data_IF_001467546698
#
_entry.id   IF_001467546698
#
_cell.length_a   1.000
_cell.length_b   1.000
_cell.length_c   1.000
_cell.angle_alpha   90.00
_cell.angle_beta   90.00
_cell.angle_gamma   90.00
#
_symmetry.space_group_name_H-M   'P 1'
#
loop_
_entity.id
_entity.type
_entity.pdbx_description
1 polymer ?
#
# COMPACT_ATOMS: atom_id res chain seq x y z
N UNK A 1 49.57 -8.43 4.42
CA UNK A 1 49.01 -6.84 4.69
C UNK A 1 47.97 -6.88 3.61
N UNK A 2 48.37 -6.11 2.43
CA UNK A 2 47.50 -5.51 1.27
C UNK A 2 46.33 -5.95 1.68
N UNK A 3 45.82 -7.48 1.16
CA UNK A 3 45.05 -7.84 0.87
C UNK A 3 43.56 -8.25 2.03
N UNK A 4 44.51 -8.33 3.32
CA UNK A 4 44.01 -8.35 4.40
C UNK A 4 42.53 -7.35 4.43
N UNK A 5 42.13 -6.70 4.32
CA UNK A 5 40.98 -5.50 4.91
C UNK A 5 40.18 -5.89 3.23
N UNK A 6 40.28 -6.19 2.44
CA UNK A 6 39.54 -7.08 1.02
C UNK A 6 38.83 -8.05 2.06
N UNK A 7 39.47 -9.19 1.64
CA UNK A 7 39.37 -10.32 2.32
C UNK A 7 38.07 -10.29 4.07
N UNK A 8 38.48 -9.69 4.54
CA UNK A 8 38.10 -8.98 6.02
C UNK A 8 36.36 -8.82 5.45
N UNK A 9 36.28 -7.55 4.20
CA UNK A 9 35.24 -6.71 3.85
C UNK A 9 34.41 -7.86 2.85
N UNK A 10 34.68 -8.82 2.68
CA UNK A 10 33.81 -10.07 1.71
C UNK A 10 32.99 -10.96 2.48
N UNK A 11 33.69 -10.91 3.85
CA UNK A 11 33.20 -11.84 4.99
C UNK A 11 31.59 -11.03 5.60
N UNK A 12 31.18 -9.89 5.50
CA UNK A 12 30.57 -9.11 6.01
C UNK A 12 29.60 -8.78 4.42
N UNK A 13 29.41 -9.38 3.63
CA UNK A 13 28.26 -9.75 2.66
C UNK A 13 27.15 -10.09 3.21
N UNK A 14 25.82 -9.05 3.31
CA UNK A 14 24.70 -8.90 3.77
C UNK A 14 23.68 -10.16 2.81
N UNK A 15 22.69 -10.05 2.50
CA UNK A 15 21.74 -9.94 1.57
C UNK A 15 20.78 -9.36 1.96
N UNK A 16 20.40 -8.53 1.23
CA UNK A 16 19.29 -7.14 1.57
C UNK A 16 18.18 -7.99 0.42
N UNK A 17 16.99 -7.53 1.20
CA UNK A 17 15.67 -8.26 0.42
C UNK A 17 15.19 -6.90 0.63
N UNK A 18 14.05 -6.75 -0.24
CA UNK A 18 13.13 -5.74 -0.47
C UNK A 18 11.66 -6.38 -0.66
N UNK A 19 10.69 -5.91 0.20
CA UNK A 19 9.55 -6.18 -0.36
C UNK A 19 8.57 -4.71 -1.62
N UNK A 20 7.64 -5.05 -2.47
CA UNK A 20 7.26 -3.98 -2.94
C UNK A 20 6.15 -4.22 -2.88
N UNK A 21 5.18 -3.12 -3.08
CA UNK A 21 3.66 -3.15 -3.23
C UNK A 21 3.66 -2.64 -4.82
N UNK A 22 2.94 -3.83 -5.95
CA UNK A 22 2.97 -3.37 -7.07
C UNK A 22 2.26 -2.37 -8.10
N UNK A 23 1.94 -1.59 -6.83
CA UNK A 23 0.73 -0.41 -7.51
C UNK A 23 -0.01 0.07 -6.41
N UNK A 24 -0.67 0.71 -6.55
CA UNK A 24 -2.34 0.93 -6.04
C UNK A 24 -3.05 2.02 -6.94
N UNK A 25 -4.20 2.22 -6.34
CA UNK A 25 -5.38 3.34 -6.79
C UNK A 25 -6.07 3.81 -5.88
N UNK A 26 -6.46 5.36 -6.20
CA UNK A 26 -7.10 5.44 -5.39
C UNK A 26 -8.40 6.16 -5.97
N UNK A 27 -10.17 6.11 -5.52
CA UNK A 27 -11.08 5.96 -5.97
C UNK A 27 -12.23 6.88 -5.15
N UNK A 28 -12.69 7.44 -5.39
CA UNK A 28 -14.20 8.18 -4.29
C UNK A 28 -15.39 7.69 -5.00
N UNK A 29 -16.07 7.83 -3.89
CA UNK A 29 -17.82 7.95 -4.16
C UNK A 29 -18.39 8.69 -3.76
N UNK A 30 -19.11 9.68 -4.25
CA UNK A 30 -20.25 10.44 -3.48
C UNK A 30 -21.52 9.73 -2.40
N UNK A 31 -21.64 10.42 -1.75
CA UNK A 31 -22.49 9.50 -0.54
C UNK A 31 -23.50 10.12 -0.59
N UNK A 32 -23.47 11.81 0.41
CA UNK A 32 -24.38 12.43 0.70
C UNK A 32 -23.75 13.63 1.03
N UNK A 33 -24.81 15.34 0.92
CA UNK A 33 -23.56 16.52 1.27
C UNK A 33 -22.71 16.48 0.82
N UNK A 34 -22.04 16.44 1.09
CA UNK A 34 -19.98 16.90 1.49
C UNK A 34 -19.22 15.88 1.77
N UNK A 35 -20.07 14.30 2.27
CA UNK A 35 -19.64 13.20 2.48
C UNK A 35 -19.28 12.52 0.71
N UNK A 36 -17.90 11.62 1.57
CA UNK A 36 -17.69 11.12 0.31
C UNK A 36 -16.27 9.43 0.74
N UNK A 37 -17.28 8.33 0.28
CA UNK A 37 -16.65 7.35 0.14
C UNK A 37 -14.65 6.93 -0.62
N UNK A 38 -13.91 7.12 0.64
CA UNK A 38 -12.50 7.03 0.00
C UNK A 38 -12.35 5.57 -0.39
N UNK A 39 -12.09 4.84 -1.58
CA UNK A 39 -11.80 3.86 -1.60
C UNK A 39 -10.11 3.45 -2.13
N UNK A 40 -9.59 2.85 -1.45
CA UNK A 40 -7.62 2.75 -1.87
C UNK A 40 -7.79 1.04 -2.59
N UNK A 41 -7.71 0.44 -3.39
CA UNK A 41 -6.39 -0.49 -3.74
C UNK A 41 -5.28 -1.19 -3.96
N UNK A 42 -4.69 -1.66 -3.00
CA UNK A 42 -3.37 -2.30 -3.00
C UNK A 42 -3.11 -3.46 -3.75
N UNK A 43 -1.96 -3.12 -4.48
CA UNK A 43 -1.49 -4.29 -5.68
C UNK A 43 -0.59 -5.00 -4.59
N UNK A 44 -0.13 -6.43 -4.58
CA UNK A 44 1.12 -6.74 -4.09
C UNK A 44 0.95 -8.18 -4.69
N UNK A 45 2.50 -8.41 -4.53
CA UNK A 45 3.17 -9.36 -5.15
C UNK A 45 2.84 -10.54 -3.40
N UNK A 46 2.40 -11.63 -4.18
CA UNK A 46 1.92 -12.73 -3.03
C UNK A 46 3.52 -13.56 -2.73
N UNK A 47 4.47 -13.40 -3.15
CA UNK A 47 5.70 -13.75 -2.72
C UNK A 47 6.55 -13.19 -1.72
N UNK A 48 5.89 -11.95 -1.77
CA UNK A 48 6.33 -9.89 -0.83
C UNK A 48 5.68 -11.10 0.66
N UNK A 49 5.96 -9.47 1.35
CA UNK A 49 5.28 -9.03 2.45
C UNK A 49 3.50 -9.27 2.56
N UNK A 50 3.22 -9.77 3.61
CA UNK A 50 1.79 -9.52 3.67
C UNK A 50 1.47 -8.47 4.16
N UNK A 51 0.00 -7.92 3.95
CA UNK A 51 -0.40 -6.42 4.47
C UNK A 51 -1.03 -6.87 5.90
N UNK A 52 -0.92 -6.20 7.05
CA UNK A 52 -1.16 -6.15 8.43
C UNK A 52 -1.57 -7.80 8.68
N UNK A 53 -1.06 -8.69 8.27
CA UNK A 53 -0.17 -9.87 8.40
C UNK A 53 -1.80 -10.91 7.41
N UNK A 54 -2.16 -10.23 6.58
CA UNK A 54 -3.13 -10.40 6.21
C UNK A 54 -2.95 -10.91 4.55
N UNK A 55 -3.16 -11.80 3.45
CA UNK A 55 -2.65 -12.49 2.53
C UNK A 55 -2.67 -13.64 2.31
N UNK A 56 -2.47 -13.60 0.65
CA UNK A 56 -2.34 -15.41 0.60
C UNK A 56 -0.73 -15.41 0.62
N UNK A 57 -0.35 -16.80 -0.02
CA UNK A 57 0.84 -17.48 -0.64
C UNK A 57 1.96 -17.63 0.83
N UNK A 58 2.83 -18.22 0.38
CA UNK A 58 3.48 -18.84 2.06
C UNK A 58 4.60 -18.18 2.40
N UNK A 59 4.59 -16.14 2.09
CA UNK A 59 5.08 -15.57 2.64
C UNK A 59 5.15 -15.24 4.35
N UNK A 60 5.92 -15.40 5.31
CA UNK A 60 6.06 -15.05 6.33
C UNK A 60 6.44 -14.10 7.09
N UNK A 61 7.05 -12.64 5.95
CA UNK A 61 7.27 -11.51 6.18
C UNK A 61 5.60 -10.79 6.31
N UNK A 62 5.72 -9.38 6.91
CA UNK A 62 4.72 -8.72 7.36
C UNK A 62 5.30 -7.35 6.68
N UNK A 63 4.05 -6.23 6.46
CA UNK A 63 4.49 -4.88 6.68
C UNK A 63 3.15 -4.73 7.28
N UNK A 64 3.26 -3.46 7.59
CA UNK A 64 2.18 -2.69 8.29
C UNK A 64 1.11 -2.34 7.07
N UNK A 65 -0.12 -2.28 7.55
CA UNK A 65 -1.37 -1.92 6.40
C UNK A 65 -1.35 -0.72 6.54
N UNK A 66 -2.42 -0.19 5.10
CA UNK A 66 -2.84 1.19 4.96
C UNK A 66 -3.46 1.78 5.89
N UNK A 67 -3.50 2.04 7.43
CA UNK A 67 -4.14 2.97 8.26
C UNK A 67 -5.17 4.22 7.65
N UNK A 68 -4.45 4.89 6.67
CA UNK A 68 -4.79 6.01 6.59
C UNK A 68 -4.39 6.97 5.06
N UNK A 69 -4.74 7.99 4.59
CA UNK A 69 -4.68 8.81 3.19
C UNK A 69 -4.55 10.27 3.70
N UNK A 70 -4.11 10.90 3.50
CA UNK A 70 -4.04 12.35 3.66
C UNK A 70 -4.57 13.16 2.48
N UNK A 71 -5.20 14.24 3.55
CA UNK A 71 -5.56 15.61 2.25
C UNK A 71 -4.75 16.95 2.75
N UNK A 72 -4.38 17.19 1.54
CA UNK A 72 -3.65 18.69 1.43
C UNK A 72 -4.31 19.40 0.53
N UNK A 73 -4.02 20.86 0.72
CA UNK A 73 -4.73 21.59 -0.08
C UNK A 73 -4.28 22.16 -1.28
N UNK A 74 -4.22 22.33 -2.46
CA UNK A 74 -3.59 22.43 -3.51
C UNK A 74 -3.63 23.62 -4.55
N UNK A 75 -4.57 24.77 -3.95
CA UNK A 75 -4.59 25.80 -4.47
C UNK A 75 -4.07 27.38 -3.79
N UNK A 76 -3.07 27.58 -4.46
CA UNK A 76 -2.33 28.88 -4.30
C UNK A 76 -2.98 29.56 -3.28
N UNK A 77 -4.14 29.77 -3.11
CA UNK A 77 -4.62 30.89 -2.28
C UNK A 77 -4.99 29.91 -0.95
N UNK A 78 -4.46 29.18 -1.07
CA UNK A 78 -5.04 28.09 0.60
C UNK A 78 -3.64 27.51 1.33
N UNK A 79 -2.49 27.76 0.83
CA UNK A 79 -0.68 27.37 1.10
C UNK A 79 -0.77 26.37 0.95
N UNK A 80 -1.49 25.29 -0.34
CA UNK A 80 -0.59 24.16 -0.45
C UNK A 80 -0.43 23.21 0.70
N UNK A 81 -0.63 23.13 1.84
CA UNK A 81 -0.61 22.64 3.27
C UNK A 81 -1.55 21.08 3.37
N UNK A 82 -0.59 20.12 4.18
CA UNK A 82 -1.28 19.10 4.57
C UNK A 82 -2.57 19.44 6.13
N UNK A 83 -3.63 19.64 5.64
CA UNK A 83 -4.76 19.99 6.31
C UNK A 83 -5.67 18.69 6.56
N UNK A 84 -5.12 17.25 7.00
CA UNK A 84 -5.39 16.39 7.88
C UNK A 84 -5.78 14.88 7.18
N UNK A 85 -6.03 14.25 7.98
CA UNK A 85 -5.96 12.27 7.34
C UNK A 85 -7.70 11.27 7.32
N UNK A 86 -7.92 10.94 6.09
CA UNK A 86 -8.73 9.95 5.93
C UNK A 86 -8.44 8.28 7.04
N UNK A 87 -9.24 8.23 7.75
CA UNK A 87 -8.89 6.34 8.49
C UNK A 87 -9.35 5.80 7.79
N UNK A 88 -8.96 4.73 7.52
CA UNK A 88 -8.69 3.81 6.33
C UNK A 88 -9.15 2.80 7.27
N UNK A 89 -10.38 1.30 6.87
CA UNK A 89 -11.04 0.16 7.24
C UNK A 89 -10.49 -0.47 6.11
N UNK A 90 -9.96 -1.81 6.70
CA UNK A 90 -9.63 -3.05 5.12
C UNK A 90 -11.02 -3.69 5.18
N UNK A 91 -11.20 -3.76 3.87
CA UNK A 91 -12.82 -4.37 3.80
C UNK A 91 -11.86 -6.28 3.54
N UNK A 92 -10.80 -6.38 2.80
CA UNK A 92 -10.55 -8.03 2.84
C UNK A 92 -8.76 -7.69 1.36
N UNK A 93 -9.14 -8.74 0.93
CA UNK A 93 -8.23 -8.60 0.04
C UNK A 93 -8.86 -10.15 -1.35
N UNK A 94 -8.36 -10.14 -2.63
CA UNK A 94 -8.40 -11.14 -3.50
C UNK A 94 -7.72 -11.50 -4.39
N UNK A 95 -7.37 -12.23 -4.63
CA UNK A 95 -6.17 -12.79 -5.72
C UNK A 95 -6.64 -12.34 -7.11
N UNK A 96 -6.17 -11.54 -7.64
CA UNK A 96 -6.15 -11.01 -8.96
C UNK A 96 -5.27 -11.82 -10.13
N UNK A 97 -4.53 -12.47 -9.68
CA UNK A 97 -3.88 -13.33 -10.94
C UNK A 97 -4.63 -13.81 -12.02
N UNK A 98 -4.37 -13.00 -13.26
CA UNK A 98 -4.72 -13.72 -14.81
C UNK A 98 -3.91 -15.16 -15.10
N UNK A 99 -4.59 -15.86 -14.28
CA UNK A 99 -4.42 -17.34 -15.17
C UNK A 99 -5.12 -17.65 -15.79
N UNK A 100 -4.93 -18.72 -16.71
CA UNK A 100 -6.13 -19.96 -16.57
C UNK A 100 -6.32 -21.25 -15.58
N UNK A 101 -8.14 -20.50 -15.13
CA UNK A 101 -8.97 -20.86 -14.70
C UNK A 101 -8.47 -22.57 -13.78
N UNK A 102 -7.59 -23.39 -14.51
CA UNK A 102 -7.14 -24.72 -13.65
C UNK A 102 -5.86 -24.42 -12.56
N UNK A 103 -5.38 -23.21 -13.09
CA UNK A 103 -3.82 -23.04 -12.28
C UNK A 103 -4.09 -22.24 -11.05
N UNK A 104 -3.33 -23.07 -9.52
CA UNK A 104 -3.14 -22.05 -8.72
C UNK A 104 -2.30 -21.06 -8.84
N UNK A 105 -2.54 -19.59 -8.86
CA UNK A 105 -1.83 -18.42 -8.30
C UNK A 105 -0.57 -18.75 -7.35
N UNK A 106 0.56 -17.87 -7.18
CA UNK A 106 1.60 -18.16 -6.11
C UNK A 106 0.75 -17.70 -4.79
N UNK A 107 -0.69 -17.02 -4.80
CA UNK A 107 -1.22 -16.41 -3.97
C UNK A 107 -1.90 -17.73 -3.16
N UNK A 108 -2.03 -18.63 -3.64
CA UNK A 108 -2.33 -20.43 -2.82
C UNK A 108 -1.54 -20.57 -2.27
N UNK A 109 -1.58 -21.26 -1.03
CA UNK A 109 -0.78 -22.32 -0.18
C UNK A 109 -0.15 -23.65 -0.94
N UNK A 110 1.13 -23.56 -1.37
CA UNK A 110 1.73 -24.32 -1.70
C UNK A 110 1.49 -24.76 -3.32
N UNK A 111 1.09 -23.53 -3.93
CA UNK A 111 1.83 -23.31 -5.60
C UNK A 111 2.65 -23.34 -5.66
N UNK A 112 3.56 -24.33 -7.51
CA UNK A 112 4.13 -24.09 -7.86
C UNK A 112 4.00 -23.11 -9.18
N UNK A 113 3.35 -22.44 -9.06
CA UNK A 113 3.08 -21.20 -10.15
C UNK A 113 4.26 -20.10 -9.65
N UNK A 114 4.59 -19.41 -10.44
CA UNK A 114 5.86 -18.17 -10.67
C UNK A 114 5.26 -17.22 -10.18
N UNK A 115 4.06 -16.86 -9.85
CA UNK A 115 3.75 -15.21 -9.58
C UNK A 115 1.96 -15.49 -9.33
N UNK A 116 1.96 -14.28 -8.33
CA UNK A 116 0.45 -14.13 -7.42
C UNK A 116 0.45 -12.61 -7.50
N UNK A 117 -0.92 -11.81 -7.98
CA UNK A 117 -1.23 -10.47 -7.58
C UNK A 117 -1.94 -10.85 -6.94
N UNK A 118 -2.28 -10.09 -5.54
CA UNK A 118 -3.29 -9.99 -4.54
C UNK A 118 -3.75 -8.49 -4.93
N UNK A 119 -5.23 -8.00 -4.77
CA UNK A 119 -5.65 -6.41 -4.77
C UNK A 119 -6.45 -6.81 -3.06
N UNK A 120 -5.98 -5.55 -2.20
CA UNK A 120 -6.26 -5.47 -0.83
C UNK A 120 -6.85 -4.39 -0.75
N UNK A 121 -8.59 -4.25 -0.52
CA UNK A 121 -9.52 -3.09 -0.34
C UNK A 121 -9.19 -2.26 1.16
N UNK A 122 -9.33 -1.11 0.61
CA UNK A 122 -9.40 -0.74 2.08
C UNK A 122 -10.44 1.04 1.85
N UNK A 123 -11.44 1.17 2.83
CA UNK A 123 -12.50 2.06 2.86
C UNK A 123 -12.13 2.94 3.80
N UNK A 124 -12.11 4.52 3.73
CA UNK A 124 -12.32 5.55 4.76
C UNK A 124 -13.55 6.23 4.62
N UNK A 125 -14.26 7.35 4.98
CA UNK A 125 -15.50 8.01 5.00
C UNK A 125 -14.72 9.23 5.02
N UNK A 126 -15.18 10.56 4.63
CA UNK A 126 -14.48 11.91 4.69
C UNK A 126 -15.96 12.94 4.10
N UNK A 127 -16.12 13.91 5.26
CA UNK A 127 -16.73 15.15 5.43
C UNK A 127 -16.14 15.94 5.33
N UNK A 128 -16.36 16.58 4.20
CA UNK A 128 -15.91 18.20 3.50
C UNK A 128 -16.45 19.32 4.25
N UNK A 129 -17.36 19.18 5.32
CA UNK A 129 -17.87 20.38 5.83
C UNK A 129 -17.59 20.08 7.15
N UNK A 130 -16.20 19.51 7.99
CA UNK A 130 -15.38 19.26 8.85
C UNK A 130 -14.42 20.71 8.52
N UNK A 131 -13.95 20.73 6.73
CA UNK A 131 -13.05 21.58 5.88
C UNK A 131 -13.63 22.43 5.66
N UNK A 132 -14.70 23.48 6.11
CA UNK A 132 -15.54 24.72 6.18
C UNK A 132 -14.25 25.84 5.98
N UNK A 133 -13.51 26.07 6.92
CA UNK A 133 -12.17 27.00 6.54
C UNK A 133 -11.39 26.68 5.14
N UNK A 134 -11.67 26.10 4.53
CA UNK A 134 -10.95 25.46 3.43
C UNK A 134 -12.09 26.15 2.11
N UNK A 135 -12.91 26.63 1.87
CA UNK A 135 -13.84 26.88 1.48
C UNK A 135 -13.43 27.09 -0.23
N UNK A 136 -13.47 27.05 -0.96
CA UNK A 136 -12.88 27.15 -2.52
C UNK A 136 -11.56 26.83 -2.64
N UNK A 137 -11.09 26.38 -1.83
CA UNK A 137 -9.85 25.42 -2.42
C UNK A 137 -9.94 24.17 -2.94
N UNK A 138 -8.90 23.53 -3.70
CA UNK A 138 -8.82 22.21 -4.39
C UNK A 138 -8.36 21.27 -3.29
N UNK A 139 -8.65 20.24 -3.05
CA UNK A 139 -7.51 18.76 -1.92
C UNK A 139 -7.47 17.84 -3.13
N UNK A 140 -6.23 17.46 -2.16
CA UNK A 140 -5.27 15.97 -3.18
C UNK A 140 -5.70 15.44 -2.13
N UNK A 141 -5.93 13.74 -2.64
CA UNK A 141 -5.98 12.96 -1.27
C UNK A 141 -4.97 11.88 -1.76
N UNK A 142 -3.98 11.97 -1.05
CA UNK A 142 -3.11 10.66 -1.44
C UNK A 142 -2.22 10.07 -0.21
N UNK A 143 -1.34 8.91 -0.52
CA UNK A 143 -1.12 8.47 0.68
C UNK A 143 0.71 7.88 0.09
N UNK A 144 1.37 7.70 1.22
CA UNK A 144 2.60 7.36 0.98
C UNK A 144 3.14 5.91 2.15
N UNK A 145 3.69 4.95 1.23
CA UNK A 145 3.87 3.86 2.60
C UNK A 145 5.33 3.60 2.28
N UNK A 146 6.09 3.61 2.92
CA UNK A 146 7.82 3.29 3.19
C UNK A 146 7.63 1.22 2.86
N UNK A 147 8.02 1.05 1.70
CA UNK A 147 8.14 -0.74 1.31
C UNK A 147 9.28 -1.05 1.57
N UNK A 148 10.55 -0.46 2.41
CA UNK A 148 11.32 -1.51 2.86
C UNK A 148 11.17 -2.16 4.23
N UNK A 149 11.27 -3.23 3.57
CA UNK A 149 10.89 -4.00 4.91
C UNK A 149 12.17 -3.99 5.76
N UNK A 150 12.73 -3.64 6.73
CA UNK A 150 14.03 -3.99 7.84
C UNK A 150 14.03 -5.92 8.07
N UNK A 151 14.65 -6.29 6.93
CA UNK A 151 15.03 -8.05 7.74
C UNK A 151 15.79 -8.06 8.94
#
# INVERSE_FOLDING_TARGET
MKYLFAILSLLFAFTASASHLVGGEITYKYVANNSYEVLVTLYRDCMDSKLGGTGGGSSTSNSADLEEVYLRTISSTCGNTSVGKITLTKLGYTDITAICNTASSKCETNSNYGYGIEAHYYKGLVDFDNYSQYNGCSFQIFFDKAERSNS
#
